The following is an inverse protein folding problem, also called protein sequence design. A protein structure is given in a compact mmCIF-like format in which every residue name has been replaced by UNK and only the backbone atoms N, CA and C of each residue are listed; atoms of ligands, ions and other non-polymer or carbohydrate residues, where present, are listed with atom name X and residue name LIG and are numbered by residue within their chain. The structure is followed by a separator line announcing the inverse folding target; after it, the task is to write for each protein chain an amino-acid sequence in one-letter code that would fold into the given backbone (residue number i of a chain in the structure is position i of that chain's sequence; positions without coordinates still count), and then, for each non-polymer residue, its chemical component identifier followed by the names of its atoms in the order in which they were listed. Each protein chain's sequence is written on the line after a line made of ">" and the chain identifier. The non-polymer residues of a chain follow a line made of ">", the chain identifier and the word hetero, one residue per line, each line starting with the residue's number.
data_IF_615466079301
#
_entry.id   IF_615466079301
#
_cell.length_a   1.000
_cell.length_b   1.000
_cell.length_c   1.000
_cell.angle_alpha   90.00
_cell.angle_beta   90.00
_cell.angle_gamma   90.00
#
_symmetry.space_group_name_H-M   'P 1'
#
loop_
_entity.id
_entity.type
_entity.pdbx_description
1 polymer ?
#
# COMPACT_ATOMS: atom_id res chain seq x y z
N UNK A 1 17.82 -19.18 -19.04
CA UNK A 1 16.19 -18.59 -19.01
C UNK A 1 16.73 -16.82 -19.81
N UNK A 2 15.87 -16.60 -20.76
CA UNK A 2 16.00 -15.10 -21.42
C UNK A 2 15.97 -14.14 -20.47
N UNK A 3 16.26 -12.83 -20.50
CA UNK A 3 16.50 -12.29 -19.28
C UNK A 3 14.95 -11.31 -19.52
N UNK A 4 14.01 -11.50 -20.44
CA UNK A 4 12.72 -10.88 -21.38
C UNK A 4 11.73 -11.88 -19.81
N UNK A 5 12.26 -13.25 -19.68
CA UNK A 5 11.13 -14.32 -18.89
C UNK A 5 11.76 -13.77 -17.03
N UNK A 6 12.46 -13.65 -16.86
CA UNK A 6 13.18 -13.24 -15.75
C UNK A 6 12.30 -11.79 -15.19
N UNK A 7 12.48 -10.65 -16.23
CA UNK A 7 11.90 -9.96 -15.73
C UNK A 7 10.29 -9.95 -15.54
N UNK A 8 9.59 -10.67 -16.44
CA UNK A 8 8.24 -11.41 -16.28
C UNK A 8 7.81 -11.77 -15.04
N UNK A 9 8.80 -12.83 -14.43
CA UNK A 9 8.61 -13.49 -13.21
C UNK A 9 8.43 -12.22 -12.21
N UNK A 10 9.88 -11.44 -12.49
CA UNK A 10 9.17 -9.92 -11.40
C UNK A 10 8.15 -9.48 -11.25
N UNK A 11 7.49 -8.86 -12.33
CA UNK A 11 6.32 -8.29 -12.62
C UNK A 11 5.59 -8.50 -12.04
N UNK A 12 5.21 -9.85 -12.05
CA UNK A 12 4.61 -11.23 -11.61
C UNK A 12 4.33 -11.21 -10.26
N UNK A 13 5.66 -10.95 -9.67
CA UNK A 13 6.28 -11.23 -7.79
C UNK A 13 5.92 -10.09 -7.40
N UNK A 14 6.05 -9.05 -8.49
CA UNK A 14 5.75 -7.52 -7.70
C UNK A 14 4.12 -7.07 -7.18
N UNK A 15 3.44 -7.98 -8.28
CA UNK A 15 1.97 -7.58 -8.54
C UNK A 15 1.34 -7.89 -7.53
N UNK A 16 1.74 -9.35 -7.07
CA UNK A 16 0.93 -10.29 -6.46
C UNK A 16 1.36 -9.90 -4.71
N UNK A 17 2.57 -8.93 -4.34
CA UNK A 17 3.56 -9.16 -3.43
C UNK A 17 1.69 -8.29 -2.15
N UNK A 18 1.39 -9.21 -1.66
CA UNK A 18 0.11 -8.63 -0.31
C UNK A 18 0.57 -7.98 0.78
N UNK A 19 1.59 -8.15 1.14
CA UNK A 19 2.27 -8.01 2.30
C UNK A 19 3.62 -6.87 2.35
N UNK A 20 3.63 -6.10 3.10
CA UNK A 20 5.08 -5.64 3.40
C UNK A 20 6.66 -5.98 3.08
N UNK A 21 6.83 -7.52 3.90
CA UNK A 21 7.88 -8.36 3.75
C UNK A 21 8.07 -9.32 2.27
N UNK A 22 6.86 -9.23 1.87
CA UNK A 22 7.25 -9.92 0.49
C UNK A 22 7.58 -9.17 -0.52
N UNK A 23 7.22 -7.47 -0.47
CA UNK A 23 6.99 -6.55 -1.41
C UNK A 23 8.57 -5.94 -1.39
N UNK A 24 9.43 -6.03 0.32
CA UNK A 24 10.62 -5.84 0.32
C UNK A 24 11.58 -7.27 -0.22
N UNK A 25 11.21 -8.38 0.01
CA UNK A 25 11.77 -9.64 -0.87
C UNK A 25 12.15 -9.39 -2.05
N UNK A 26 10.87 -9.00 -2.88
CA UNK A 26 11.06 -8.81 -4.34
C UNK A 26 11.96 -7.47 -4.89
N UNK A 27 12.07 -6.66 -4.13
CA UNK A 27 13.02 -5.67 -4.23
C UNK A 27 14.32 -5.76 -3.84
N UNK A 28 14.74 -6.82 -3.17
CA UNK A 28 15.96 -7.17 -2.40
C UNK A 28 16.51 -8.46 -3.81
N UNK A 29 15.90 -9.37 -4.26
CA UNK A 29 15.93 -10.14 -5.22
C UNK A 29 16.42 -9.32 -6.95
N UNK A 30 14.86 -8.36 -7.03
CA UNK A 30 15.65 -7.31 -8.02
C UNK A 30 17.39 -6.50 -7.87
N UNK A 31 18.01 -6.13 -6.47
CA UNK A 31 18.92 -5.92 -6.45
C UNK A 31 20.12 -6.75 -6.61
N UNK A 32 19.58 -7.75 -6.36
CA UNK A 32 21.02 -8.95 -6.53
C UNK A 32 20.72 -9.27 -8.07
N UNK A 33 19.58 -9.63 -8.44
CA UNK A 33 19.33 -9.90 -10.03
C UNK A 33 19.88 -8.24 -11.15
N UNK A 34 20.81 -7.22 -10.60
CA UNK A 34 20.71 -6.41 -11.11
C UNK A 34 21.53 -6.53 -12.48
N UNK A 35 22.71 -7.26 -12.24
CA UNK A 35 24.16 -7.58 -13.47
C UNK A 35 23.54 -8.22 -14.81
N UNK A 36 22.47 -9.28 -14.53
CA UNK A 36 21.77 -10.10 -15.31
C UNK A 36 20.30 -9.13 -15.86
N UNK A 37 20.00 -8.72 -15.58
CA UNK A 37 18.93 -7.25 -16.10
C UNK A 37 19.60 -6.25 -16.57
N UNK A 38 20.02 -6.07 -16.38
CA UNK A 38 21.17 -4.87 -16.63
C UNK A 38 20.19 -3.01 -16.68
N UNK A 39 20.81 -2.23 -17.03
CA UNK A 39 20.21 -0.94 -16.41
C UNK A 39 18.77 -0.47 -16.56
N UNK A 40 18.06 -0.96 -17.68
CA UNK A 40 16.81 -0.33 -18.06
C UNK A 40 15.80 -1.63 -17.27
N UNK A 41 16.15 -2.76 -17.21
CA UNK A 41 15.15 -3.62 -16.70
C UNK A 41 15.06 -3.83 -15.33
N UNK A 42 16.29 -3.72 -14.79
CA UNK A 42 16.69 -3.23 -12.95
C UNK A 42 15.76 -1.53 -12.76
N UNK A 43 15.98 -0.99 -13.45
CA UNK A 43 15.42 0.65 -12.93
C UNK A 43 13.81 0.55 -13.27
N UNK A 44 13.36 -0.06 -14.18
CA UNK A 44 11.94 -0.13 -14.16
C UNK A 44 11.12 -1.33 -13.27
N UNK A 45 11.53 -2.29 -13.05
CA UNK A 45 11.34 -3.38 -11.44
C UNK A 45 11.33 -2.55 -10.59
N UNK A 46 12.84 -2.09 -10.38
CA UNK A 46 13.07 -1.41 -8.82
C UNK A 46 11.96 -0.13 -8.60
N UNK A 47 12.02 0.68 -9.72
CA UNK A 47 10.96 1.31 -9.62
C UNK A 47 9.47 1.35 -9.58
N UNK A 48 8.83 -0.26 -10.09
CA UNK A 48 7.76 -0.68 -9.53
C UNK A 48 7.84 -1.71 -8.07
N UNK A 49 8.51 -2.15 -7.74
CA UNK A 49 8.91 -2.86 -6.46
C UNK A 49 8.95 -1.79 -5.61
N UNK A 50 9.38 -0.11 -5.85
CA UNK A 50 9.64 0.40 -4.69
C UNK A 50 7.98 0.95 -4.36
N UNK A 51 6.74 1.15 -5.71
CA UNK A 51 5.67 1.54 -5.53
C UNK A 51 4.85 0.79 -4.83
N UNK A 52 4.70 -0.63 -5.17
CA UNK A 52 4.13 -1.93 -4.59
C UNK A 52 4.78 -1.49 -3.13
N UNK A 53 5.65 -1.75 -2.93
CA UNK A 53 6.00 -1.45 -1.08
C UNK A 53 5.46 -0.24 -0.67
N UNK A 54 5.17 0.89 -0.50
CA UNK A 54 4.49 2.21 -0.81
C UNK A 54 2.87 1.95 -0.83
N UNK A 55 2.44 1.20 -1.51
CA UNK A 55 0.96 1.15 -1.81
C UNK A 55 0.38 -0.41 -0.69
N UNK A 56 1.27 -0.95 -0.58
CA UNK A 56 0.84 -1.99 0.47
C UNK A 56 1.28 -1.47 1.66
N UNK A 57 2.30 -0.76 2.46
CA UNK A 57 2.60 -0.60 3.31
C UNK A 57 1.52 0.90 4.17
N UNK A 58 1.45 1.54 2.81
CA UNK A 58 -0.04 2.19 3.12
C UNK A 58 -1.53 1.63 3.11
N UNK A 59 -1.41 0.65 3.01
CA UNK A 59 -3.01 0.05 3.04
C UNK A 59 -2.83 -0.77 4.54
N UNK A 60 -1.79 -1.43 4.81
CA UNK A 60 -1.60 -1.72 6.20
C UNK A 60 -1.57 -0.56 7.02
N UNK A 61 -1.28 0.99 7.14
CA UNK A 61 -1.48 1.91 8.06
C UNK A 61 -2.58 2.04 8.41
N UNK A 62 -3.25 2.14 7.09
CA UNK A 62 -5.35 2.98 6.92
C UNK A 62 -6.11 1.43 7.77
N UNK A 63 -5.71 0.28 7.19
CA UNK A 63 -6.42 -0.47 8.06
C UNK A 63 -5.86 -0.51 9.21
N UNK A 64 -5.08 -0.68 10.25
CA UNK A 64 -4.28 -0.48 11.60
C UNK A 64 -5.01 1.00 11.78
N UNK A 65 -5.17 1.60 11.60
CA UNK A 65 -5.35 3.14 11.90
C UNK A 65 -7.28 3.26 12.40
N UNK A 66 -7.75 2.42 11.32
CA UNK A 66 -9.51 2.12 11.26
C UNK A 66 -9.81 1.03 12.60
N UNK A 67 -8.54 -0.14 12.62
CA UNK A 67 -9.15 -1.29 13.35
C UNK A 67 -9.03 -0.66 14.92
N UNK A 68 -8.36 0.60 14.95
CA UNK A 68 -7.42 0.96 16.14
C UNK A 68 -8.61 2.16 17.03
N UNK A 69 -9.52 2.57 15.75
CA UNK A 69 -10.71 3.42 16.39
C UNK A 69 -11.44 2.91 17.38
N UNK A 70 -11.64 3.97 18.74
CA UNK A 70 -12.03 3.36 20.16
C UNK A 70 -13.79 3.21 19.25
N UNK A 71 -14.89 2.90 20.07
CA UNK A 71 -16.40 2.66 20.48
C UNK A 71 -16.46 4.11 20.12
N UNK A 72 -18.00 4.16 19.23
CA UNK A 72 -18.34 5.71 19.16
C UNK A 72 -18.80 5.87 20.42
N UNK A 73 -18.64 7.10 20.42
CA UNK A 73 -18.76 7.66 22.05
C UNK A 73 -17.60 7.77 22.98
N UNK A 74 -17.07 6.65 22.88
CA UNK A 74 -15.56 6.71 23.54
C UNK A 74 -15.07 7.97 23.74
N UNK A 75 -14.29 8.65 24.58
CA UNK A 75 -13.09 9.75 24.81
C UNK A 75 -12.35 9.63 23.59
N UNK A 76 -12.41 10.71 22.85
CA UNK A 76 -11.31 11.24 21.88
C UNK A 76 -12.08 10.25 20.35
N UNK A 77 -13.09 9.68 20.21
CA UNK A 77 -13.31 8.82 19.23
C UNK A 77 -13.44 9.59 18.08
N UNK A 78 -14.28 10.61 18.05
CA UNK A 78 -14.86 11.89 16.87
C UNK A 78 -13.14 12.27 16.28
N UNK A 79 -12.14 12.75 17.57
CA UNK A 79 -10.47 13.22 16.93
C UNK A 79 -9.84 11.94 16.66
N UNK A 80 -9.91 10.51 16.66
CA UNK A 80 -9.61 10.01 15.90
C UNK A 80 -9.87 9.31 15.16
N UNK A 81 -11.20 9.41 14.59
CA UNK A 81 -11.84 9.06 13.34
C UNK A 81 -11.65 10.28 12.52
N UNK A 82 -11.21 11.58 12.51
CA UNK A 82 -10.79 12.62 11.92
C UNK A 82 -9.51 12.19 11.21
N UNK A 83 -8.62 11.87 12.44
CA UNK A 83 -7.00 11.41 11.83
C UNK A 83 -7.39 10.17 10.94
N UNK A 84 -8.19 9.21 10.93
CA UNK A 84 -8.21 8.11 10.13
C UNK A 84 -8.09 8.60 8.70
N UNK A 85 -9.66 9.59 8.19
CA UNK A 85 -9.57 10.41 7.16
C UNK A 85 -8.98 11.07 7.04
N UNK A 86 -7.56 12.17 7.71
CA UNK A 86 -6.44 12.54 7.26
C UNK A 86 -5.78 11.60 6.59
N UNK A 87 -5.44 10.37 7.48
CA UNK A 87 -4.65 9.25 7.03
C UNK A 87 -4.81 8.92 5.69
N UNK A 88 -6.01 8.70 5.42
CA UNK A 88 -6.65 8.11 4.24
C UNK A 88 -5.94 9.11 2.97
N UNK A 89 -6.69 10.58 3.07
CA UNK A 89 -6.10 11.50 2.07
C UNK A 89 -4.60 11.48 2.23
N UNK A 90 -3.96 11.55 2.94
CA UNK A 90 -2.68 11.70 3.34
C UNK A 90 -1.83 10.33 2.17
N UNK A 91 -2.56 8.85 2.11
CA UNK A 91 -2.20 7.69 1.61
C UNK A 91 -2.91 7.84 0.10
N UNK A 92 -3.58 8.96 -0.22
CA UNK A 92 -4.17 8.21 -1.94
C UNK A 92 -3.19 8.38 -2.94
N UNK A 93 -1.88 8.94 -2.89
CA UNK A 93 -1.25 8.99 -4.00
C UNK A 93 -0.40 7.13 -4.23
N UNK A 94 -0.37 6.42 -3.14
CA UNK A 94 0.17 5.41 -2.86
C UNK A 94 -0.68 4.50 -2.76
N UNK A 95 -2.26 4.57 -2.48
CA UNK A 95 -3.13 3.44 -2.50
C UNK A 95 -4.12 3.63 -4.04
N UNK A 96 -4.00 4.61 -5.08
CA UNK A 96 -4.41 4.57 -6.07
C UNK A 96 -5.69 4.74 -5.67
N UNK A 97 -6.95 5.27 -6.73
CA UNK A 97 -7.91 5.54 -6.50
C UNK A 97 -9.52 4.67 -6.44
N UNK A 98 -8.90 3.44 -7.26
CA UNK A 98 -10.15 2.30 -6.21
C UNK A 98 -10.11 2.23 -5.05
N UNK A 99 -8.51 2.05 -4.76
CA UNK A 99 -8.37 1.67 -3.42
C UNK A 99 -8.86 2.23 -2.02
N UNK A 100 -8.29 3.96 -2.65
CA UNK A 100 -8.73 4.87 -1.89
C UNK A 100 -9.87 5.31 -1.86
N UNK A 101 -10.78 4.86 -2.91
CA UNK A 101 -12.19 4.95 -2.12
C UNK A 101 -13.12 4.04 -1.71
N UNK A 102 -13.19 2.66 -1.44
CA UNK A 102 -12.81 1.84 -1.28
C UNK A 102 -12.86 2.20 0.61
N UNK A 103 -11.40 2.51 0.60
CA UNK A 103 -12.07 3.27 2.29
C UNK A 103 -12.48 4.15 2.42
N UNK A 104 -12.50 5.02 1.75
CA UNK A 104 -13.38 6.81 1.30
C UNK A 104 -14.97 5.97 2.28
N UNK A 105 -15.10 5.33 1.43
CA UNK A 105 -16.72 4.62 1.39
C UNK A 105 -17.19 4.31 2.63
N UNK A 106 -16.16 3.25 3.34
CA UNK A 106 -16.04 2.72 4.58
C UNK A 106 -15.57 3.65 5.23
N UNK A 107 -14.85 4.68 5.93
CA UNK A 107 -15.05 6.18 6.83
C UNK A 107 -16.49 6.89 6.67
N UNK A 108 -17.13 6.74 4.97
CA UNK A 108 -18.04 7.18 4.89
C UNK A 108 -19.37 6.93 5.74
N UNK A 109 -19.70 5.71 5.75
CA UNK A 109 -20.41 5.44 6.44
C UNK A 109 -20.48 4.81 7.86
N UNK A 110 -19.67 5.11 8.68
CA UNK A 110 -19.00 5.20 10.43
C UNK A 110 -19.38 6.27 10.84
N UNK A 111 -18.92 7.10 9.88
CA UNK A 111 -18.76 8.61 9.92
C UNK A 111 -20.11 8.93 10.88
N UNK A 112 -21.48 8.97 10.90
CA UNK A 112 -22.55 9.59 11.80
C UNK A 112 -22.37 8.59 13.16
N UNK A 113 -21.84 7.73 13.32
CA UNK A 113 -21.61 7.02 14.34
C UNK A 113 -20.96 8.20 15.58
N UNK A 114 -19.56 8.36 14.84
CA UNK A 114 -18.61 9.09 15.22
C UNK A 114 -18.82 10.12 15.73
N UNK A 115 -19.48 11.25 14.44
CA UNK A 115 -19.55 12.55 14.60
C UNK A 115 -20.49 12.94 14.62
N UNK A 116 -21.58 12.34 15.49
CA UNK A 116 -23.40 12.78 15.35
C UNK A 116 -23.74 13.26 16.71
#
# INVERSE_FOLDING_TARGET
>A
MNVDAIADEFRDRIDSAEDVDAAKAVGEDINQAKATLGSALYTELKNKATQRYHRVNARNKIEATINSLPNAGEPDASELFAKAEATLNAARRHLGDELYEQFRVTLDDMKPEYVG
#
